data_IF_361126388995
#
_entry.id   IF_361126388995
#
_cell.length_a   1.000
_cell.length_b   1.000
_cell.length_c   1.000
_cell.angle_alpha   90.00
_cell.angle_beta   90.00
_cell.angle_gamma   90.00
#
_symmetry.space_group_name_H-M   'P 1'
#
loop_
_entity.id
_entity.type
_entity.pdbx_description
1 polymer ?
#
# COMPACT_ATOMS: atom_id res chain seq x y z
N UNK A 1 53.24 -7.51 -6.77
CA UNK A 1 52.27 -6.98 -5.30
C UNK A 1 51.14 -6.67 -5.61
N UNK A 2 50.00 -7.60 -4.88
CA UNK A 2 48.71 -7.23 -5.09
C UNK A 2 47.94 -6.90 -4.21
N UNK A 3 47.76 -5.55 -4.53
CA UNK A 3 46.54 -4.64 -3.11
C UNK A 3 44.94 -5.48 -3.02
N UNK A 4 45.37 -6.15 -1.79
CA UNK A 4 44.04 -6.93 -1.57
C UNK A 4 43.22 -5.55 -1.08
N UNK A 5 42.63 -4.94 -1.67
CA UNK A 5 41.56 -3.88 -0.80
C UNK A 5 40.33 -4.84 -0.47
N UNK A 6 40.30 -4.96 0.78
CA UNK A 6 39.05 -5.59 1.28
C UNK A 6 37.80 -4.57 1.82
N UNK A 7 36.87 -4.26 0.92
CA UNK A 7 36.21 -3.49 1.17
C UNK A 7 35.02 -4.12 2.03
N UNK A 8 35.21 -3.80 3.35
CA UNK A 8 33.98 -4.09 4.25
C UNK A 8 32.65 -3.77 4.20
N UNK A 9 32.11 -4.57 3.65
CA UNK A 9 30.35 -4.40 3.35
C UNK A 9 29.23 -3.95 4.42
N UNK A 10 29.33 -2.43 4.04
CA UNK A 10 28.47 -1.59 4.96
C UNK A 10 27.46 -2.03 5.00
N UNK A 11 26.86 -2.78 5.78
CA UNK A 11 25.38 -3.76 5.70
C UNK A 11 24.50 -2.13 6.39
N UNK A 12 23.58 -2.00 5.63
CA UNK A 12 22.65 -0.67 5.61
C UNK A 12 21.46 -1.10 6.61
N UNK A 13 21.72 -1.76 7.38
CA UNK A 13 20.29 -2.22 8.66
C UNK A 13 20.20 -2.60 9.68
N UNK A 14 21.57 -2.06 10.86
CA UNK A 14 20.59 -1.77 12.33
C UNK A 14 21.07 -0.43 12.80
N UNK A 15 20.27 0.12 13.01
CA UNK A 15 19.66 1.45 13.79
C UNK A 15 20.13 0.83 15.49
N UNK A 16 21.62 1.62 15.57
CA UNK A 16 21.64 0.89 17.28
C UNK A 16 20.38 1.26 18.00
N UNK A 17 19.93 0.17 18.62
CA UNK A 17 18.84 0.39 20.10
C UNK A 17 19.90 1.23 20.56
N UNK A 18 19.29 2.54 21.39
CA UNK A 18 19.72 3.11 22.24
C UNK A 18 20.12 2.01 23.67
N UNK A 19 21.37 2.21 23.88
CA UNK A 19 21.80 1.52 25.31
C UNK A 19 20.38 1.50 26.47
N UNK A 20 20.27 0.46 26.69
CA UNK A 20 19.21 0.83 28.13
C UNK A 20 20.07 1.61 28.96
N UNK A 21 19.74 2.19 29.99
CA UNK A 21 20.29 2.72 31.22
C UNK A 21 20.73 2.01 32.23
N UNK A 22 21.28 1.68 32.63
CA UNK A 22 21.76 0.93 33.52
C UNK A 22 21.07 0.48 34.70
N UNK A 23 20.10 -0.72 34.61
CA UNK A 23 19.30 -0.90 35.62
C UNK A 23 20.10 -0.63 37.12
N UNK A 24 19.78 -0.56 38.62
CA UNK A 24 20.63 0.40 39.35
C UNK A 24 20.93 -0.94 40.50
N UNK A 25 21.82 -0.64 41.17
CA UNK A 25 22.31 -1.14 42.43
C UNK A 25 21.87 -0.96 43.17
N UNK A 26 20.81 -1.31 43.94
CA UNK A 26 20.37 -1.03 45.49
C UNK A 26 20.27 -2.04 46.01
N UNK A 27 21.58 -3.04 47.23
CA UNK A 27 20.78 -3.29 47.92
C UNK A 27 20.09 -3.07 49.23
N UNK A 28 19.03 -3.85 49.56
CA UNK A 28 18.51 -3.97 50.70
C UNK A 28 17.00 -4.19 51.52
N UNK A 29 16.60 -4.70 52.23
CA UNK A 29 15.56 -5.08 53.14
C UNK A 29 14.13 -4.88 53.11
N UNK A 30 13.50 -5.70 52.81
CA UNK A 30 12.26 -6.03 54.02
C UNK A 30 10.85 -4.58 53.78
N UNK A 31 9.80 -5.65 53.39
CA UNK A 31 8.35 -4.56 53.55
C UNK A 31 8.10 -4.29 54.86
N UNK A 32 7.39 -2.56 54.57
CA UNK A 32 5.50 -3.07 54.71
C UNK A 32 5.06 -1.64 54.69
N UNK A 33 4.26 -1.19 54.57
CA UNK A 33 3.42 0.21 54.86
C UNK A 33 3.29 0.98 54.24
N UNK A 34 1.72 1.11 53.68
CA UNK A 34 1.26 2.50 53.72
C UNK A 34 1.69 3.76 53.99
N UNK A 35 1.84 5.41 53.00
CA UNK A 35 0.96 6.47 53.35
C UNK A 35 0.66 7.28 52.48
N UNK A 36 -0.49 7.69 52.56
CA UNK A 36 -1.30 8.72 51.58
C UNK A 36 -0.17 10.16 51.32
N UNK A 37 -0.63 10.55 49.87
CA UNK A 37 -0.93 11.94 49.20
C UNK A 37 0.19 12.92 49.14
N UNK A 38 0.69 13.88 48.54
CA UNK A 38 -0.61 14.54 47.27
C UNK A 38 0.27 14.73 46.14
N UNK A 39 -0.67 14.57 45.43
CA UNK A 39 -0.62 15.64 43.64
C UNK A 39 0.73 15.64 43.19
N UNK A 40 0.69 14.79 41.59
CA UNK A 40 1.45 15.57 40.27
C UNK A 40 0.43 15.10 39.41
N UNK A 41 -0.60 16.33 38.86
CA UNK A 41 -0.98 15.63 37.37
C UNK A 41 0.15 15.50 36.52
N UNK A 42 0.72 14.36 36.20
CA UNK A 42 1.00 13.44 35.14
C UNK A 42 0.97 13.39 34.23
N UNK A 43 0.39 14.56 33.59
CA UNK A 43 -0.13 13.98 31.79
C UNK A 43 0.70 13.01 31.73
N UNK A 44 0.13 11.46 31.68
CA UNK A 44 1.35 10.96 30.32
C UNK A 44 1.31 11.41 29.27
N UNK A 45 2.44 11.99 28.41
CA UNK A 45 2.63 12.31 27.39
C UNK A 45 1.62 12.23 26.08
N UNK A 46 0.48 12.26 25.73
CA UNK A 46 -0.59 12.13 25.12
C UNK A 46 0.24 12.34 23.61
N UNK A 47 0.61 10.62 23.68
CA UNK A 47 1.40 10.38 21.94
C UNK A 47 -0.35 11.15 20.94
N UNK A 48 0.60 12.36 20.42
CA UNK A 48 -0.29 12.90 19.11
C UNK A 48 -1.41 12.01 18.55
N UNK A 49 -2.85 12.40 18.09
CA UNK A 49 -3.25 11.40 17.80
C UNK A 49 -2.71 10.83 16.53
N UNK A 50 -2.10 9.53 16.33
CA UNK A 50 -2.06 8.82 15.32
C UNK A 50 -3.41 9.02 13.97
N UNK A 51 -3.03 10.16 13.69
CA UNK A 51 -4.30 10.20 12.31
C UNK A 51 -4.63 8.81 11.75
N UNK A 52 -5.55 8.02 12.22
CA UNK A 52 -5.69 6.72 11.92
C UNK A 52 -5.34 6.52 10.44
N UNK A 53 -4.00 6.13 9.85
CA UNK A 53 -3.17 6.01 8.57
C UNK A 53 -3.88 4.47 7.99
N UNK A 54 -5.50 5.10 7.56
CA UNK A 54 -6.06 4.23 6.72
C UNK A 54 -5.70 3.66 5.36
N UNK A 55 -5.32 2.25 4.78
CA UNK A 55 -4.47 2.32 3.51
C UNK A 55 -3.43 1.93 3.34
N UNK A 56 -2.34 2.22 1.61
CA UNK A 56 -1.70 1.64 1.78
C UNK A 56 -0.47 3.08 1.74
N UNK A 57 0.31 3.32 2.85
CA UNK A 57 1.17 4.44 2.85
C UNK A 57 1.98 5.09 1.28
N UNK A 58 2.45 3.51 0.42
CA UNK A 58 3.31 3.54 -0.50
C UNK A 58 2.16 4.28 -1.91
N UNK A 59 1.18 3.83 -2.36
CA UNK A 59 0.42 3.87 -3.29
C UNK A 59 -0.41 5.10 -2.76
N UNK A 60 -1.14 5.36 -1.76
CA UNK A 60 -2.65 5.97 -1.03
C UNK A 60 -3.61 5.46 -1.15
N UNK A 61 -3.78 4.09 -1.51
CA UNK A 61 -4.74 3.76 -2.09
C UNK A 61 -5.76 3.01 -0.43
N UNK A 62 -6.79 2.80 -0.43
CA UNK A 62 -7.60 3.09 0.86
C UNK A 62 -7.97 1.28 1.28
N UNK A 63 -8.10 0.46 -0.16
CA UNK A 63 -8.67 -0.72 0.57
C UNK A 63 -7.43 -1.91 0.98
N UNK A 64 -5.81 -1.45 0.89
CA UNK A 64 -5.44 -3.06 1.07
C UNK A 64 -4.44 -2.03 1.80
N UNK A 65 -3.08 -3.04 3.08
CA UNK A 65 -1.67 -2.41 3.37
C UNK A 65 -0.73 -2.10 2.09
N UNK A 66 0.42 -1.71 2.98
CA UNK A 66 1.64 -1.54 1.68
C UNK A 66 2.08 -2.99 1.04
N UNK A 67 1.82 -4.32 2.24
CA UNK A 67 2.26 -5.27 2.09
C UNK A 67 1.43 -5.90 0.44
N UNK A 68 0.20 -5.48 0.06
CA UNK A 68 -0.82 -5.63 -0.81
C UNK A 68 -0.91 -5.01 -1.78
N UNK A 69 0.20 -4.00 -1.72
CA UNK A 69 0.21 -2.45 -3.17
C UNK A 69 0.63 -3.40 -4.02
N UNK A 70 -0.02 -3.17 -5.01
CA UNK A 70 0.10 -4.11 -6.54
C UNK A 70 0.99 -2.73 -7.66
N UNK A 71 1.67 -1.55 -6.79
CA UNK A 71 2.45 -0.25 -6.91
C UNK A 71 3.70 -0.78 -6.49
N UNK A 72 4.26 -1.22 -5.38
CA UNK A 72 5.41 -1.39 -4.86
C UNK A 72 5.97 -3.11 -5.37
N UNK A 73 7.13 -2.89 -5.81
CA UNK A 73 7.69 -3.66 -6.80
C UNK A 73 7.49 -4.24 -7.84
N UNK A 74 5.89 -3.56 -8.50
CA UNK A 74 5.53 -4.09 -9.54
C UNK A 74 6.43 -4.83 -10.83
N UNK A 75 5.96 -5.38 -11.49
CA UNK A 75 6.09 -5.91 -12.99
C UNK A 75 6.35 -4.06 -13.70
N UNK A 76 7.65 -4.51 -14.34
CA UNK A 76 7.53 -3.73 -15.59
C UNK A 76 6.60 -3.55 -16.54
N UNK A 77 6.50 -2.36 -16.96
CA UNK A 77 5.17 -2.00 -17.79
C UNK A 77 5.68 -1.81 -19.41
N UNK A 78 7.19 -1.86 -19.75
CA UNK A 78 7.91 -1.54 -20.96
C UNK A 78 8.06 -3.44 -21.63
N UNK A 79 7.42 -3.34 -22.85
CA UNK A 79 7.75 -5.10 -23.17
C UNK A 79 8.85 -5.10 -23.78
N UNK A 80 9.37 -6.80 -23.51
CA UNK A 80 10.44 -6.94 -23.02
C UNK A 80 11.51 -6.88 -22.10
N UNK A 81 10.65 -5.89 -20.99
CA UNK A 81 11.59 -5.96 -19.53
C UNK A 81 10.79 -6.52 -18.43
N UNK A 82 11.94 -7.83 -17.78
CA UNK A 82 11.40 -8.74 -16.86
C UNK A 82 11.81 -7.70 -15.62
N UNK A 83 12.23 -6.38 -15.63
CA UNK A 83 12.99 -5.97 -14.43
C UNK A 83 11.59 -5.52 -13.34
N UNK A 84 11.74 -5.03 -12.48
CA UNK A 84 10.67 -4.80 -11.16
C UNK A 84 10.70 -2.75 -10.88
N UNK A 85 9.77 -2.73 -11.34
CA UNK A 85 8.92 -1.04 -10.98
C UNK A 85 9.56 -0.62 -9.54
N UNK A 86 10.18 0.06 -9.26
CA UNK A 86 10.60 0.46 -7.66
C UNK A 86 8.99 2.02 -7.59
N UNK A 87 8.55 2.27 -6.76
CA UNK A 87 7.96 2.93 -6.43
C UNK A 87 8.78 4.22 -5.14
N UNK A 88 8.44 5.73 -5.89
CA UNK A 88 9.44 6.48 -4.85
C UNK A 88 8.46 7.28 -4.72
N UNK A 89 8.92 8.77 -3.93
CA UNK A 89 8.27 9.71 -3.51
C UNK A 89 8.80 11.07 -3.63
N UNK A 90 9.12 11.78 -4.32
CA UNK A 90 9.70 13.22 -4.17
C UNK A 90 10.01 13.76 -3.16
N UNK A 91 10.89 14.39 -2.47
CA UNK A 91 11.18 14.47 -0.86
C UNK A 91 11.53 16.63 -1.26
N UNK A 92 11.71 17.02 -2.45
CA UNK A 92 11.98 18.39 -2.94
C UNK A 92 10.71 18.78 -2.63
N UNK A 93 11.03 20.42 -2.29
CA UNK A 93 9.61 21.27 -1.44
C UNK A 93 8.61 21.28 -2.54
N UNK A 94 8.78 21.73 -3.98
CA UNK A 94 7.94 22.22 -5.29
C UNK A 94 6.93 20.64 -5.24
N UNK A 95 7.80 19.43 -5.58
CA UNK A 95 7.28 18.32 -6.31
C UNK A 95 6.83 17.29 -4.26
N UNK A 96 6.72 18.00 -3.22
CA UNK A 96 6.99 16.72 -2.23
C UNK A 96 5.74 16.29 -2.07
N UNK A 97 6.07 15.12 -1.73
CA UNK A 97 4.76 13.69 -2.30
C UNK A 97 4.43 13.13 -3.01
N UNK A 98 4.88 13.46 -4.33
CA UNK A 98 4.76 13.15 -5.69
C UNK A 98 5.51 11.75 -6.18
N UNK A 99 4.62 11.28 -6.51
CA UNK A 99 4.53 9.72 -6.21
C UNK A 99 5.29 9.45 -7.99
N UNK A 100 6.10 8.28 -7.94
CA UNK A 100 6.21 8.05 -9.88
C UNK A 100 6.59 6.43 -9.45
N UNK A 101 6.92 5.64 -10.40
CA UNK A 101 7.79 4.59 -10.63
C UNK A 101 8.59 4.79 -11.65
N UNK A 102 10.09 3.79 -11.60
CA UNK A 102 11.06 3.46 -12.06
C UNK A 102 11.31 2.43 -12.12
N UNK A 103 11.37 1.61 -13.51
CA UNK A 103 12.04 0.20 -13.75
C UNK A 103 13.72 0.36 -12.91
N UNK A 104 14.02 -0.63 -12.63
CA UNK A 104 15.22 -1.02 -11.62
C UNK A 104 16.16 -0.91 -12.73
N UNK A 105 16.28 -1.33 -13.78
CA UNK A 105 17.61 -0.98 -14.98
C UNK A 105 17.47 -0.30 -15.63
N UNK A 106 18.39 -0.24 -15.35
CA UNK A 106 19.02 1.72 -15.56
C UNK A 106 19.03 1.72 -17.28
N UNK A 107 19.12 0.42 -18.09
CA UNK A 107 19.23 0.14 -19.28
C UNK A 107 17.75 0.54 -19.96
N UNK A 108 16.50 -0.13 -18.91
CA UNK A 108 15.19 -0.04 -19.30
C UNK A 108 14.67 1.47 -19.34
N UNK A 109 15.22 2.27 -18.17
CA UNK A 109 14.53 3.97 -18.37
C UNK A 109 13.20 3.69 -17.91
N UNK A 110 12.67 2.81 -17.94
CA UNK A 110 10.78 3.38 -18.06
C UNK A 110 10.46 3.93 -16.76
N UNK A 111 10.10 5.32 -17.20
CA UNK A 111 9.29 6.17 -15.88
C UNK A 111 7.87 5.92 -16.42
N UNK A 112 7.21 6.36 -14.95
CA UNK A 112 5.88 7.19 -15.30
C UNK A 112 5.56 7.30 -13.51
N UNK A 113 4.32 8.63 -13.67
CA UNK A 113 3.68 9.01 -12.64
C UNK A 113 2.68 7.83 -12.27
N UNK A 114 3.04 7.83 -10.57
CA UNK A 114 1.70 7.09 -9.65
C UNK A 114 0.29 7.01 -10.01
N UNK A 115 -0.39 8.42 -10.41
CA UNK A 115 -1.33 8.60 -10.61
C UNK A 115 -1.87 8.07 -12.59
N UNK A 116 -1.04 8.59 -12.98
CA UNK A 116 -1.35 8.08 -14.08
C UNK A 116 -1.33 6.50 -14.54
N UNK A 117 -0.19 5.77 -13.76
CA UNK A 117 0.00 4.27 -13.43
C UNK A 117 -2.23 3.99 -13.17
N UNK A 118 -2.59 4.09 -12.04
CA UNK A 118 -3.38 4.15 -11.80
C UNK A 118 -4.48 4.48 -12.56
N UNK A 119 -4.78 5.85 -12.92
CA UNK A 119 -5.87 5.95 -14.02
C UNK A 119 -6.04 5.17 -15.50
N UNK A 120 -4.32 4.45 -15.73
CA UNK A 120 -4.17 3.54 -16.68
C UNK A 120 -4.96 2.24 -16.56
N UNK A 121 -4.84 1.64 -15.56
CA UNK A 121 -4.90 0.19 -14.71
C UNK A 121 -6.55 0.17 -14.50
N UNK A 122 -7.29 1.82 -13.45
CA UNK A 122 -8.73 1.36 -14.15
C UNK A 122 -9.01 1.27 -15.35
N UNK A 123 -8.53 2.25 -16.37
CA UNK A 123 -9.19 2.34 -17.71
C UNK A 123 -9.36 0.74 -18.26
N UNK A 124 -8.07 0.32 -17.77
CA UNK A 124 -8.03 -1.37 -18.47
C UNK A 124 -8.96 -2.16 -17.87
N UNK A 125 -9.28 -1.91 -16.68
CA UNK A 125 -10.40 -3.31 -15.94
C UNK A 125 -11.47 -2.73 -16.24
N UNK A 126 -11.95 -1.26 -16.28
CA UNK A 126 -13.13 -0.90 -17.01
C UNK A 126 -13.44 -1.47 -18.32
N UNK A 127 -12.44 -1.61 -19.37
CA UNK A 127 -12.66 -2.25 -20.56
C UNK A 127 -12.53 -3.62 -20.85
N UNK A 128 -11.95 -4.33 -19.74
CA UNK A 128 -12.38 -5.65 -19.30
C UNK A 128 -13.72 -6.03 -19.01
N UNK A 129 -14.30 -4.98 -18.10
CA UNK A 129 -14.98 -5.31 -17.26
C UNK A 129 -16.92 -5.04 -18.38
N UNK A 130 -16.36 -4.51 -19.36
CA UNK A 130 -17.35 -4.20 -20.63
C UNK A 130 -17.25 -5.30 -21.52
N UNK A 131 -16.04 -5.74 -21.75
CA UNK A 131 -16.50 -6.96 -22.42
C UNK A 131 -17.01 -8.42 -22.18
N UNK A 132 -17.21 -8.40 -20.67
CA UNK A 132 -17.89 -9.34 -19.96
C UNK A 132 -19.08 -8.73 -20.14
N UNK A 133 -19.56 -7.57 -19.72
CA UNK A 133 -21.15 -7.42 -20.21
C UNK A 133 -21.78 -7.33 -21.53
N UNK A 134 -20.73 -7.63 -22.26
CA UNK A 134 -21.18 -7.42 -23.71
C UNK A 134 -21.27 -9.23 -24.26
N UNK A 135 -20.67 -10.26 -23.58
CA UNK A 135 -20.61 -11.25 -23.96
C UNK A 135 -21.76 -12.48 -23.08
N UNK A 136 -22.74 -11.69 -22.15
CA UNK A 136 -24.06 -12.18 -21.58
C UNK A 136 -24.72 -13.01 -22.48
N UNK A 137 -24.97 -14.13 -22.30
CA UNK A 137 -25.82 -15.33 -23.23
C UNK A 137 -26.82 -15.25 -21.69
N UNK A 138 -28.19 -14.65 -22.27
CA UNK A 138 -29.09 -15.23 -21.24
C UNK A 138 -29.83 -16.28 -21.93
N UNK A 139 -30.21 -17.25 -21.27
CA UNK A 139 -31.24 -18.27 -21.46
C UNK A 139 -32.69 -17.67 -20.66
N UNK A 140 -33.36 -17.63 -21.44
CA UNK A 140 -34.90 -17.33 -20.79
C UNK A 140 -35.79 -18.86 -20.81
N UNK A 141 -35.67 -19.59 -19.59
CA UNK A 141 -37.17 -20.67 -20.01
C UNK A 141 -38.32 -20.13 -19.99
N UNK A 142 -39.22 -19.89 -20.38
CA UNK A 142 -40.50 -19.57 -20.24
C UNK A 142 -41.54 -20.58 -21.20
N UNK A 143 -42.54 -20.80 -20.46
CA UNK A 143 -43.85 -21.43 -21.07
C UNK A 143 -44.20 -20.74 -22.70
N UNK A 144 -44.24 -21.52 -23.42
CA UNK A 144 -44.82 -20.40 -24.93
C UNK A 144 -45.88 -20.16 -24.73
N UNK A 145 -46.94 -20.77 -23.92
CA UNK A 145 -48.13 -19.90 -23.77
C UNK A 145 -48.03 -19.20 -23.05
N UNK A 146 -47.58 -18.95 -21.99
CA UNK A 146 -47.23 -18.03 -21.59
C UNK A 146 -46.92 -16.33 -22.12
N UNK A 147 -45.31 -16.62 -23.10
CA UNK A 147 -44.74 -15.87 -23.74
C UNK A 147 -46.13 -15.48 -24.70
N UNK A 148 -46.62 -16.35 -25.43
CA UNK A 148 -48.06 -15.97 -26.52
C UNK A 148 -49.02 -15.13 -26.05
N UNK A 149 -49.30 -15.29 -24.76
CA UNK A 149 -50.49 -14.26 -23.95
C UNK A 149 -49.85 -12.40 -24.21
N UNK A 150 -48.56 -12.78 -23.16
CA UNK A 150 -47.86 -11.40 -23.17
C UNK A 150 -47.97 -10.43 -24.43
N UNK A 151 -47.25 -11.11 -25.77
CA UNK A 151 -47.43 -10.53 -27.17
C UNK A 151 -49.20 -10.22 -27.65
N UNK A 152 -49.78 -11.31 -27.07
CA UNK A 152 -51.03 -10.78 -28.02
C UNK A 152 -52.11 -9.78 -27.17
N UNK A 153 -50.77 -9.23 -25.50
CA UNK A 153 -52.31 -7.68 -25.20
C UNK A 153 -51.21 -6.90 -25.68
N UNK A 154 -50.29 -6.55 -26.53
CA UNK A 154 -49.55 -5.50 -26.91
C UNK A 154 -49.94 -5.00 -28.01
N UNK A 155 -50.78 -5.69 -28.77
CA UNK A 155 -50.83 -5.47 -30.60
C UNK A 155 -52.57 -4.58 -30.46
N UNK A 156 -52.55 -3.28 -29.78
CA UNK A 156 -53.62 -2.13 -30.12
C UNK A 156 -52.75 -0.91 -30.87
N UNK A 157 -53.30 -0.70 -31.84
CA UNK A 157 -53.40 0.41 -32.70
C UNK A 157 -53.59 1.72 -31.61
#
# INVERSE_FOLDING_TARGET
MVLLLLSSGIDPGIVPCNPHPPEHEDKDYSSSLSSDSPGNQGVAPRLPPTKDIQGCYGCGGLNYWVRECPWILSNCKKLRCNDVMKLFTFTKASLYGLKFLKCQNVQCGKFMWLNDAIDTDEKVKEEERKKVVQNVKITVEMNIDDFIRDFKGKTTL
#
